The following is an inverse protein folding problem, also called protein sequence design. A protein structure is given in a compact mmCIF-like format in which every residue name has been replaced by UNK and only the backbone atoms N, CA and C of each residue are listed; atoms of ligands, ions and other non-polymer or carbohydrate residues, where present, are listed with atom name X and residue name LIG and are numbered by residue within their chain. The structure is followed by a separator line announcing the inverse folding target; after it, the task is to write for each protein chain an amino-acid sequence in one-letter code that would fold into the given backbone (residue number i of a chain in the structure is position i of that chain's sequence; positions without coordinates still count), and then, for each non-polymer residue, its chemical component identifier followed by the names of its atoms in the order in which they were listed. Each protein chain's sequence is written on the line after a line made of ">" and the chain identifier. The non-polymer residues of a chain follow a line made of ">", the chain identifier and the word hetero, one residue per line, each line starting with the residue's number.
data_IF_662679417330
#
_entry.id   IF_662679417330
#
_cell.length_a   1.000
_cell.length_b   1.000
_cell.length_c   1.000
_cell.angle_alpha   90.00
_cell.angle_beta   90.00
_cell.angle_gamma   90.00
#
_symmetry.space_group_name_H-M   'P 1'
#
loop_
_entity.id
_entity.type
_entity.pdbx_description
1 polymer ?
#
# COMPACT_ATOMS: atom_id res chain seq x y z
N UNK A 1 17.81 -19.58 -58.01
CA UNK A 1 18.10 -18.44 -56.57
C UNK A 1 17.45 -17.23 -56.19
N UNK A 2 16.30 -17.00 -56.31
CA UNK A 2 15.49 -16.09 -55.66
C UNK A 2 15.10 -15.91 -54.46
N UNK A 3 14.87 -17.59 -53.81
CA UNK A 3 14.26 -17.75 -52.42
C UNK A 3 14.60 -18.01 -51.49
N UNK A 4 15.96 -18.18 -51.75
CA UNK A 4 17.25 -18.87 -50.29
C UNK A 4 17.50 -17.30 -49.82
N UNK A 5 17.32 -16.68 -49.60
CA UNK A 5 17.52 -15.09 -49.61
C UNK A 5 17.07 -14.85 -48.20
N UNK A 6 15.21 -14.90 -48.33
CA UNK A 6 14.35 -14.45 -47.72
C UNK A 6 13.98 -15.85 -46.60
N UNK A 7 14.67 -16.96 -46.57
CA UNK A 7 14.37 -17.63 -45.72
C UNK A 7 15.67 -17.81 -44.73
N UNK A 8 17.12 -17.57 -44.72
CA UNK A 8 17.74 -17.39 -44.09
C UNK A 8 17.36 -15.99 -43.02
N UNK A 9 17.35 -14.87 -43.60
CA UNK A 9 16.98 -13.49 -42.61
C UNK A 9 15.62 -14.10 -41.96
N UNK A 10 14.89 -14.78 -42.54
CA UNK A 10 13.07 -15.15 -41.61
C UNK A 10 13.90 -15.92 -40.04
N UNK A 11 14.88 -16.83 -40.34
CA UNK A 11 15.53 -17.53 -39.35
C UNK A 11 16.33 -17.28 -38.30
N UNK A 12 17.32 -16.42 -38.38
CA UNK A 12 17.77 -15.50 -37.78
C UNK A 12 17.20 -14.57 -36.88
N UNK A 13 16.02 -13.56 -37.82
CA UNK A 13 15.16 -12.93 -36.70
C UNK A 13 14.40 -13.86 -35.79
N UNK A 14 13.92 -14.86 -36.38
CA UNK A 14 13.25 -15.66 -35.26
C UNK A 14 14.25 -16.00 -33.68
N UNK A 15 15.54 -16.36 -34.18
CA UNK A 15 16.22 -17.08 -32.94
C UNK A 15 16.16 -15.56 -32.39
N UNK A 16 16.56 -14.17 -32.67
CA UNK A 16 17.05 -13.10 -31.85
C UNK A 16 15.58 -12.76 -31.11
N UNK A 17 14.43 -13.67 -31.60
CA UNK A 17 12.99 -12.84 -31.07
C UNK A 17 13.13 -14.37 -30.06
N UNK A 18 13.22 -15.25 -30.44
CA UNK A 18 11.81 -16.42 -29.73
C UNK A 18 13.17 -17.52 -29.65
N UNK A 19 14.42 -17.43 -28.63
CA UNK A 19 15.44 -18.41 -29.12
C UNK A 19 14.82 -20.11 -28.29
N UNK A 20 14.01 -20.22 -27.38
CA UNK A 20 13.78 -21.03 -26.76
C UNK A 20 12.64 -22.29 -27.83
N UNK A 21 12.23 -21.35 -28.75
CA UNK A 21 11.17 -22.22 -29.87
C UNK A 21 12.45 -21.89 -31.55
N UNK A 22 13.18 -21.66 -31.65
CA UNK A 22 14.04 -21.68 -32.77
C UNK A 22 14.76 -22.60 -32.58
N UNK A 23 15.79 -22.35 -31.49
CA UNK A 23 17.09 -23.43 -31.60
C UNK A 23 16.70 -24.57 -31.67
N UNK A 24 15.84 -25.21 -31.27
CA UNK A 24 15.11 -26.91 -30.86
C UNK A 24 14.89 -27.11 -32.75
N UNK A 25 14.18 -26.47 -33.10
CA UNK A 25 14.40 -26.69 -34.76
C UNK A 25 15.08 -26.54 -35.52
N UNK A 26 15.82 -25.66 -35.47
CA UNK A 26 17.42 -25.63 -36.03
C UNK A 26 18.24 -27.23 -35.76
N UNK A 27 18.16 -27.42 -34.52
CA UNK A 27 19.13 -28.63 -34.39
C UNK A 27 17.85 -30.31 -35.00
N UNK A 28 16.97 -29.75 -35.13
CA UNK A 28 15.52 -30.96 -35.68
C UNK A 28 16.11 -30.85 -37.03
N UNK A 29 15.78 -29.77 -37.91
CA UNK A 29 16.68 -29.74 -39.24
C UNK A 29 18.21 -29.62 -39.60
N UNK A 30 19.01 -29.71 -38.50
CA UNK A 30 20.15 -30.30 -39.13
C UNK A 30 20.33 -31.90 -39.03
N UNK A 31 19.71 -32.37 -37.94
CA UNK A 31 19.35 -33.38 -38.22
C UNK A 31 18.69 -34.55 -39.36
N UNK A 32 17.60 -34.02 -39.75
CA UNK A 32 17.03 -33.99 -41.23
C UNK A 32 17.71 -34.36 -42.26
N UNK A 33 18.84 -33.30 -42.22
CA UNK A 33 20.12 -33.18 -43.65
C UNK A 33 20.78 -34.23 -43.10
N UNK A 34 21.55 -34.80 -42.15
CA UNK A 34 22.42 -35.15 -41.94
C UNK A 34 21.73 -37.26 -42.39
N UNK A 35 20.21 -37.15 -41.98
CA UNK A 35 19.48 -38.53 -42.29
C UNK A 35 19.68 -38.74 -43.56
N UNK A 36 19.10 -37.91 -44.65
CA UNK A 36 18.84 -37.76 -46.01
C UNK A 36 20.42 -38.10 -46.94
N UNK A 37 21.23 -37.51 -46.36
CA UNK A 37 22.51 -37.68 -47.01
C UNK A 37 23.13 -39.45 -46.46
N UNK A 38 22.93 -39.66 -45.11
CA UNK A 38 23.36 -40.91 -45.36
C UNK A 38 22.55 -42.10 -46.07
N UNK A 39 21.28 -41.60 -46.07
CA UNK A 39 20.26 -43.09 -47.23
C UNK A 39 20.96 -42.29 -48.55
N UNK A 40 21.02 -41.34 -48.85
CA UNK A 40 22.24 -41.15 -50.65
C UNK A 40 23.29 -41.98 -50.56
N UNK A 41 24.07 -42.00 -49.40
CA UNK A 41 25.11 -42.67 -49.44
C UNK A 41 25.14 -44.07 -49.69
N UNK A 42 24.51 -44.78 -48.92
CA UNK A 42 23.84 -46.03 -48.88
C UNK A 42 23.10 -46.56 -50.37
N UNK A 43 22.46 -45.48 -50.79
CA UNK A 43 21.76 -46.19 -52.66
C UNK A 43 22.83 -46.15 -53.36
N UNK A 44 24.28 -45.36 -53.17
CA UNK A 44 25.22 -45.31 -54.28
C UNK A 44 26.12 -46.69 -54.25
N UNK A 45 26.34 -47.62 -53.22
CA UNK A 45 27.40 -48.88 -52.72
C UNK A 45 26.33 -49.31 -53.03
N UNK A 46 25.14 -49.47 -53.02
CA UNK A 46 24.24 -50.99 -53.72
C UNK A 46 24.62 -50.79 -55.41
N UNK A 47 25.07 -49.88 -55.92
CA UNK A 47 24.84 -49.79 -57.73
C UNK A 47 26.09 -50.21 -58.15
N UNK A 48 27.13 -50.04 -57.13
CA UNK A 48 28.50 -50.34 -57.74
C UNK A 48 29.08 -52.02 -57.30
N UNK A 49 28.63 -52.57 -56.40
CA UNK A 49 28.76 -53.96 -56.25
C UNK A 49 27.80 -54.97 -57.17
N UNK A 50 26.88 -54.44 -57.83
CA UNK A 50 26.52 -55.33 -59.19
C UNK A 50 27.04 -55.46 -60.61
N UNK A 51 28.36 -54.51 -60.91
CA UNK A 51 28.52 -54.12 -61.63
C UNK A 51 30.19 -55.46 -62.12
N UNK A 52 30.63 -55.54 -60.80
CA UNK A 52 32.05 -56.21 -60.46
C UNK A 52 32.13 -58.34 -60.71
N UNK A 53 30.48 -58.20 -60.71
CA UNK A 53 30.77 -59.78 -60.59
C UNK A 53 30.48 -60.29 -62.28
N UNK A 54 30.52 -59.56 -63.37
CA UNK A 54 30.02 -60.13 -64.35
C UNK A 54 31.70 -60.63 -65.50
N UNK A 55 32.23 -61.04 -65.45
CA UNK A 55 33.12 -61.78 -66.50
C UNK A 55 33.90 -63.14 -66.49
N UNK A 56 33.63 -64.14 -67.25
CA UNK A 56 34.61 -65.17 -67.50
C UNK A 56 36.26 -65.43 -67.71
N UNK A 57 36.99 -66.65 -67.60
CA UNK A 57 38.11 -66.56 -67.84
C UNK A 57 38.16 -67.63 -69.49
N UNK A 58 39.08 -67.55 -70.34
CA UNK A 58 39.47 -68.75 -71.53
C UNK A 58 40.31 -68.66 -71.63
N UNK A 59 40.95 -70.10 -72.21
CA UNK A 59 41.74 -71.39 -71.58
C UNK A 59 42.77 -71.17 -72.92
N UNK A 60 44.01 -72.00 -73.06
CA UNK A 60 45.43 -72.34 -73.78
C UNK A 60 44.82 -72.91 -75.67
N UNK A 61 45.83 -73.43 -76.09
CA UNK A 61 46.60 -74.15 -76.21
C UNK A 61 47.64 -74.70 -77.28
N UNK A 62 48.22 -75.62 -76.74
CA UNK A 62 49.47 -75.81 -77.81
C UNK A 62 48.90 -77.05 -78.67
N UNK A 63 50.02 -77.66 -80.11
CA UNK A 63 50.94 -78.57 -79.80
C UNK A 63 51.62 -79.34 -80.92
N UNK A 64 52.81 -79.70 -81.03
CA UNK A 64 53.44 -80.79 -81.73
C UNK A 64 54.16 -80.88 -83.24
N UNK A 65 54.54 -82.03 -83.23
CA UNK A 65 55.98 -81.97 -84.43
C UNK A 65 56.20 -83.45 -85.26
N UNK A 66 57.04 -83.13 -85.96
CA UNK A 66 57.45 -83.98 -86.96
C UNK A 66 57.08 -84.90 -88.00
N UNK A 67 57.82 -86.00 -88.72
CA UNK A 67 59.40 -86.10 -89.12
C UNK A 67 59.78 -86.56 -90.41
N UNK A 68 60.56 -86.60 -90.87
CA UNK A 68 61.20 -87.87 -92.47
C UNK A 68 60.43 -88.80 -92.84
N UNK A 69 61.06 -89.28 -93.86
CA UNK A 69 62.06 -90.23 -94.18
C UNK A 69 62.01 -90.45 -95.82
N UNK A 70 63.92 -91.48 -95.75
CA UNK A 70 63.44 -92.41 -97.10
C UNK A 70 64.22 -92.52 -98.24
N UNK A 71 65.47 -93.24 -98.55
CA UNK A 71 66.33 -94.19 -99.52
C UNK A 71 65.45 -94.30 -100.75
N UNK A 72 66.68 -94.00 -102.17
CA UNK A 72 66.28 -95.10 -102.85
C UNK A 72 67.65 -95.64 -103.53
N UNK A 73 68.07 -96.66 -103.82
CA UNK A 73 69.48 -96.91 -104.67
C UNK A 73 69.07 -97.14 -106.18
N UNK A 74 70.11 -96.55 -107.03
CA UNK A 74 70.36 -96.86 -108.22
C UNK A 74 72.18 -96.67 -108.42
N UNK A 75 72.29 -97.84 -109.37
CA UNK A 75 73.64 -98.46 -110.08
C UNK A 75 74.05 -97.64 -110.84
N UNK A 76 75.17 -96.92 -110.75
CA UNK A 76 75.86 -96.67 -111.89
C UNK A 76 77.29 -96.29 -112.16
N UNK A 77 77.89 -96.71 -113.51
CA UNK A 77 78.57 -97.20 -113.92
C UNK A 77 80.31 -96.40 -113.48
N UNK A 78 81.68 -97.11 -113.87
CA UNK A 78 83.03 -96.63 -113.28
C UNK A 78 83.07 -95.23 -113.54
N UNK A 79 83.18 -94.42 -114.24
CA UNK A 79 83.29 -93.02 -114.93
C UNK A 79 82.26 -91.65 -114.50
N UNK A 80 80.97 -92.28 -113.96
CA UNK A 80 79.82 -91.73 -112.85
C UNK A 80 80.14 -91.44 -112.22
N UNK A 81 81.08 -92.67 -111.37
CA UNK A 81 80.86 -92.67 -109.56
C UNK A 81 82.33 -91.51 -109.55
N UNK A 82 83.15 -91.30 -110.16
CA UNK A 82 83.76 -89.63 -109.48
C UNK A 82 82.83 -88.51 -109.86
N UNK A 83 82.32 -88.30 -110.67
CA UNK A 83 81.19 -86.92 -111.07
C UNK A 83 80.50 -87.35 -110.01
N UNK A 84 79.69 -88.28 -109.49
CA UNK A 84 78.81 -88.68 -108.63
C UNK A 84 79.33 -88.74 -107.08
N UNK A 85 80.37 -88.95 -107.14
CA UNK A 85 81.30 -88.70 -105.82
C UNK A 85 81.37 -87.41 -105.46
N UNK A 86 82.00 -86.79 -106.61
CA UNK A 86 82.14 -85.72 -106.29
C UNK A 86 80.83 -84.42 -105.76
N UNK A 87 80.16 -84.87 -106.66
CA UNK A 87 78.42 -84.61 -106.19
C UNK A 87 77.73 -84.79 -105.09
N UNK A 88 78.06 -85.27 -104.57
CA UNK A 88 77.36 -85.92 -103.19
C UNK A 88 79.07 -85.60 -101.80
N UNK A 89 79.54 -85.68 -102.58
CA UNK A 89 80.46 -84.78 -101.52
C UNK A 89 80.43 -83.14 -101.48
N UNK A 90 79.97 -82.73 -102.31
CA UNK A 90 79.74 -80.87 -102.70
C UNK A 90 77.64 -81.14 -102.19
N UNK A 91 77.27 -81.94 -102.29
CA UNK A 91 76.17 -82.26 -101.81
C UNK A 91 76.05 -82.58 -100.24
N UNK A 92 76.93 -82.78 -99.51
CA UNK A 92 77.42 -83.33 -98.59
C UNK A 92 77.30 -81.95 -97.51
N UNK A 93 78.84 -81.30 -98.58
CA UNK A 93 79.15 -80.20 -97.99
C UNK A 93 78.58 -79.30 -97.50
N UNK A 94 77.34 -78.77 -98.67
CA UNK A 94 76.54 -78.25 -99.05
C UNK A 94 75.17 -78.61 -97.71
N UNK A 95 74.96 -79.78 -97.71
CA UNK A 95 74.09 -80.45 -96.67
C UNK A 95 75.03 -79.85 -94.85
N UNK A 96 76.53 -80.30 -94.61
CA UNK A 96 76.98 -80.41 -93.79
C UNK A 96 76.99 -78.35 -93.17
N UNK A 97 77.30 -77.64 -94.64
CA UNK A 97 77.40 -75.56 -94.49
C UNK A 97 75.95 -75.55 -93.96
N UNK A 98 74.82 -76.36 -94.75
CA UNK A 98 73.28 -75.93 -94.58
C UNK A 98 73.21 -76.69 -92.63
N UNK A 99 73.14 -77.35 -92.26
CA UNK A 99 73.15 -78.12 -91.10
C UNK A 99 74.14 -77.08 -90.23
N UNK A 100 75.44 -76.60 -90.29
CA UNK A 100 76.31 -75.97 -89.23
C UNK A 100 75.22 -74.24 -89.34
N UNK A 101 74.63 -73.73 -90.64
CA UNK A 101 73.92 -72.68 -90.63
C UNK A 101 72.64 -72.74 -89.84
N UNK A 102 72.08 -74.01 -90.21
CA UNK A 102 70.94 -74.14 -89.24
C UNK A 102 71.19 -74.75 -87.64
N UNK A 103 72.27 -74.64 -87.52
CA UNK A 103 72.96 -74.97 -85.82
C UNK A 103 73.31 -73.94 -85.01
N UNK A 104 74.09 -72.57 -86.14
CA UNK A 104 74.16 -71.35 -85.63
C UNK A 104 73.08 -70.34 -85.52
N UNK A 105 71.78 -70.81 -86.68
CA UNK A 105 70.60 -70.03 -86.19
C UNK A 105 69.58 -70.80 -85.04
N UNK A 106 70.00 -71.90 -85.35
CA UNK A 106 69.43 -72.32 -83.75
C UNK A 106 70.24 -71.92 -82.43
N UNK A 107 71.06 -71.66 -82.15
CA UNK A 107 71.85 -71.39 -81.51
C UNK A 107 71.60 -69.80 -81.39
N UNK A 108 71.49 -68.86 -82.51
CA UNK A 108 71.64 -67.65 -81.94
C UNK A 108 70.10 -67.38 -81.89
N UNK A 109 69.08 -68.14 -82.02
CA UNK A 109 66.95 -68.35 -81.71
C UNK A 109 67.80 -68.69 -80.30
N UNK A 110 67.86 -69.12 -79.46
CA UNK A 110 68.25 -69.88 -78.41
C UNK A 110 68.94 -68.81 -77.44
N UNK A 111 69.68 -68.42 -78.11
CA UNK A 111 70.47 -66.89 -77.41
C UNK A 111 69.78 -65.77 -77.38
N UNK A 112 68.88 -65.43 -78.34
CA UNK A 112 67.71 -64.58 -78.27
C UNK A 112 66.80 -65.00 -77.46
N UNK A 113 65.71 -66.09 -77.45
CA UNK A 113 64.80 -66.66 -76.30
C UNK A 113 65.54 -66.26 -75.04
N UNK A 114 66.92 -66.75 -74.64
CA UNK A 114 67.67 -66.74 -73.26
C UNK A 114 67.69 -65.00 -72.73
N UNK A 115 68.25 -64.47 -73.96
CA UNK A 115 68.73 -62.97 -73.69
C UNK A 115 66.41 -62.32 -73.40
N UNK A 116 65.76 -62.36 -74.02
CA UNK A 116 64.31 -62.13 -74.13
C UNK A 116 63.99 -62.69 -72.38
N UNK A 117 64.16 -63.51 -71.96
CA UNK A 117 63.48 -64.72 -70.58
C UNK A 117 64.30 -63.75 -69.59
N UNK A 118 65.70 -63.34 -69.57
CA UNK A 118 66.54 -62.39 -68.88
C UNK A 118 65.93 -60.58 -68.87
N UNK A 119 65.60 -60.17 -69.48
CA UNK A 119 64.71 -58.81 -69.79
C UNK A 119 63.56 -58.90 -69.27
N UNK A 120 62.87 -60.47 -69.40
CA UNK A 120 61.75 -60.35 -68.72
C UNK A 120 61.94 -60.87 -67.27
N UNK A 121 62.44 -61.19 -67.24
CA UNK A 121 63.14 -61.96 -65.59
C UNK A 121 63.39 -60.10 -64.74
N UNK A 122 64.36 -59.56 -65.32
CA UNK A 122 64.72 -58.46 -64.68
C UNK A 122 63.62 -57.01 -64.69
N UNK A 123 62.58 -56.68 -65.69
CA UNK A 123 61.47 -56.13 -65.67
C UNK A 123 60.52 -56.64 -64.59
N UNK A 124 60.00 -57.90 -64.11
CA UNK A 124 59.64 -58.54 -62.96
C UNK A 124 60.21 -58.01 -62.18
N UNK A 125 61.40 -58.12 -61.56
CA UNK A 125 62.55 -57.87 -60.58
C UNK A 125 62.04 -56.27 -60.26
N UNK A 126 62.02 -55.31 -61.39
CA UNK A 126 61.76 -53.94 -61.49
C UNK A 126 60.85 -53.57 -60.54
N UNK A 127 59.79 -54.18 -61.22
CA UNK A 127 58.35 -54.26 -61.08
C UNK A 127 57.84 -54.41 -59.71
N UNK A 128 58.53 -56.04 -59.02
CA UNK A 128 58.66 -55.88 -57.53
C UNK A 128 58.96 -55.01 -57.19
N UNK A 129 60.21 -54.38 -57.15
CA UNK A 129 60.82 -53.32 -56.69
C UNK A 129 60.34 -52.04 -56.22
N UNK A 130 59.45 -51.59 -57.80
CA UNK A 130 58.50 -50.98 -57.34
C UNK A 130 57.49 -50.74 -56.77
N UNK A 131 56.62 -52.46 -56.57
CA UNK A 131 55.61 -52.50 -55.68
C UNK A 131 56.40 -52.63 -54.33
N UNK A 132 57.15 -53.35 -53.96
CA UNK A 132 57.88 -52.87 -52.62
C UNK A 132 58.10 -51.47 -52.34
N UNK A 133 58.83 -50.39 -53.25
CA UNK A 133 58.91 -49.15 -52.70
C UNK A 133 57.60 -48.54 -52.74
N UNK A 134 56.45 -48.58 -53.39
CA UNK A 134 55.22 -48.49 -53.54
C UNK A 134 54.69 -48.65 -51.67
N UNK A 135 54.35 -49.99 -51.60
CA UNK A 135 54.22 -50.55 -50.08
C UNK A 135 54.69 -49.88 -48.84
N UNK A 136 56.25 -49.74 -49.24
CA UNK A 136 57.03 -48.94 -48.28
C UNK A 136 56.42 -47.50 -48.02
N UNK A 137 56.45 -46.73 -48.96
CA UNK A 137 55.69 -46.00 -48.93
C UNK A 137 54.21 -45.62 -48.22
N UNK A 138 53.56 -45.85 -48.74
CA UNK A 138 51.91 -46.14 -48.28
C UNK A 138 52.11 -46.48 -46.58
N UNK A 139 53.08 -47.69 -46.59
CA UNK A 139 53.61 -47.67 -44.56
C UNK A 139 53.90 -46.52 -44.06
N UNK A 140 55.16 -45.77 -44.39
CA UNK A 140 55.30 -44.67 -44.01
C UNK A 140 54.25 -43.56 -43.92
N UNK A 141 53.41 -43.10 -45.19
CA UNK A 141 52.28 -42.07 -45.17
C UNK A 141 51.10 -43.10 -44.13
N UNK A 142 51.16 -43.59 -43.57
CA UNK A 142 50.11 -44.51 -42.75
C UNK A 142 50.69 -44.17 -41.09
N UNK A 143 52.00 -44.88 -41.05
CA UNK A 143 52.80 -44.78 -39.95
C UNK A 143 52.61 -42.55 -39.63
N UNK A 144 53.17 -41.57 -40.50
CA UNK A 144 52.86 -40.31 -40.36
C UNK A 144 51.80 -40.14 -39.75
N UNK A 145 50.44 -40.17 -40.26
CA UNK A 145 48.93 -40.25 -40.42
C UNK A 145 49.26 -40.59 -38.64
N UNK A 146 49.00 -41.40 -38.53
CA UNK A 146 49.00 -42.07 -37.05
C UNK A 146 49.71 -41.78 -36.22
N UNK A 147 50.97 -41.12 -36.32
CA UNK A 147 51.75 -40.09 -35.68
C UNK A 147 50.98 -38.85 -35.20
N UNK A 148 50.98 -38.43 -36.68
CA UNK A 148 49.73 -36.79 -36.46
C UNK A 148 48.66 -37.21 -35.40
N UNK A 149 47.48 -38.12 -35.92
CA UNK A 149 46.11 -37.89 -35.01
C UNK A 149 46.74 -38.07 -33.74
N UNK A 150 48.06 -39.02 -33.48
CA UNK A 150 48.20 -39.45 -31.68
C UNK A 150 48.65 -37.81 -31.17
N UNK A 151 49.31 -37.17 -32.08
CA UNK A 151 49.79 -35.87 -31.46
C UNK A 151 48.52 -35.00 -31.39
N UNK A 152 47.67 -34.94 -32.53
CA UNK A 152 46.52 -34.28 -31.69
C UNK A 152 45.49 -34.44 -30.81
N UNK A 153 45.20 -35.58 -30.69
CA UNK A 153 44.83 -36.04 -29.53
C UNK A 153 44.76 -35.25 -27.89
N UNK A 154 45.88 -35.17 -27.70
CA UNK A 154 46.49 -34.25 -26.04
C UNK A 154 45.97 -32.67 -26.45
N UNK A 155 45.56 -32.22 -28.04
CA UNK A 155 45.14 -30.97 -27.88
C UNK A 155 43.54 -30.87 -28.13
N UNK A 156 43.44 -31.89 -28.72
CA UNK A 156 41.93 -31.70 -28.74
C UNK A 156 41.03 -31.90 -27.05
N UNK A 157 41.81 -32.73 -26.30
CA UNK A 157 41.16 -33.27 -25.04
C UNK A 157 41.83 -31.78 -24.15
N UNK A 158 43.15 -31.42 -24.53
CA UNK A 158 42.83 -29.80 -23.38
C UNK A 158 41.94 -28.83 -24.03
N UNK A 159 41.39 -28.48 -25.51
CA UNK A 159 40.82 -28.10 -26.15
C UNK A 159 39.44 -27.86 -25.24
N UNK A 160 39.19 -29.28 -24.97
CA UNK A 160 37.86 -29.60 -24.15
C UNK A 160 37.62 -29.53 -22.76
N UNK A 161 38.85 -29.49 -22.28
CA UNK A 161 39.04 -29.28 -20.72
C UNK A 161 38.74 -27.79 -20.22
N UNK A 162 39.34 -27.03 -21.01
CA UNK A 162 39.46 -25.31 -21.04
C UNK A 162 37.91 -25.33 -21.59
N UNK A 163 37.01 -25.82 -22.48
CA UNK A 163 35.72 -25.50 -22.57
C UNK A 163 34.87 -26.08 -21.50
N UNK A 164 35.08 -27.01 -20.77
CA UNK A 164 34.54 -27.32 -19.67
C UNK A 164 34.97 -26.59 -18.72
N UNK A 165 35.88 -26.15 -18.59
CA UNK A 165 36.74 -24.85 -17.29
C UNK A 165 36.09 -23.15 -17.29
N UNK A 166 35.83 -23.20 -18.57
CA UNK A 166 35.24 -22.01 -19.10
C UNK A 166 33.52 -22.16 -18.66
N UNK A 167 32.84 -23.26 -19.06
CA UNK A 167 31.79 -23.35 -18.49
C UNK A 167 31.30 -23.12 -17.40
N UNK A 168 32.55 -24.20 -16.60
CA UNK A 168 32.08 -24.06 -14.87
C UNK A 168 32.19 -22.75 -14.23
N UNK A 169 33.22 -21.57 -14.62
CA UNK A 169 33.31 -20.37 -14.20
C UNK A 169 32.02 -19.51 -14.73
N UNK A 170 31.34 -19.54 -16.24
CA UNK A 170 30.54 -18.95 -16.65
C UNK A 170 29.36 -19.07 -15.33
N UNK A 171 28.68 -20.53 -15.74
CA UNK A 171 28.08 -21.16 -14.18
C UNK A 171 28.35 -20.67 -12.97
N UNK A 172 29.49 -20.62 -12.08
CA UNK A 172 29.71 -19.61 -11.13
C UNK A 172 29.89 -18.19 -10.68
N UNK A 173 29.74 -17.34 -11.99
CA UNK A 173 29.73 -16.28 -12.04
C UNK A 173 27.80 -16.18 -12.32
N UNK A 174 27.35 -16.70 -13.08
CA UNK A 174 25.63 -16.81 -13.21
C UNK A 174 25.16 -16.98 -11.69
N UNK A 175 25.45 -18.18 -11.11
CA UNK A 175 25.02 -18.56 -9.54
C UNK A 175 25.44 -17.27 -8.56
N UNK A 176 26.65 -16.38 -8.48
CA UNK A 176 26.52 -15.25 -7.77
C UNK A 176 25.76 -14.10 -8.48
N UNK A 177 25.86 -13.64 -9.64
CA UNK A 177 24.92 -12.62 -9.81
C UNK A 177 23.61 -13.05 -9.14
N UNK A 178 22.70 -14.17 -9.63
CA UNK A 178 22.05 -14.67 -8.71
C UNK A 178 21.73 -14.52 -7.54
N UNK A 179 22.47 -14.92 -6.43
CA UNK A 179 22.83 -14.80 -5.15
C UNK A 179 22.61 -12.86 -4.79
N UNK A 180 23.47 -12.56 -5.47
CA UNK A 180 23.47 -11.01 -5.48
C UNK A 180 22.40 -10.21 -5.48
N UNK A 181 21.79 -10.64 -6.42
CA UNK A 181 20.15 -9.85 -7.03
C UNK A 181 18.87 -10.57 -5.93
N UNK A 182 19.20 -12.13 -5.35
CA UNK A 182 18.38 -12.10 -4.27
C UNK A 182 18.68 -11.64 -2.92
N UNK A 183 19.76 -11.51 -2.66
CA UNK A 183 20.02 -10.78 -1.59
C UNK A 183 19.69 -9.27 -1.53
N UNK A 184 19.84 -8.44 -2.88
CA UNK A 184 19.44 -7.11 -2.73
C UNK A 184 17.98 -6.96 -3.12
N UNK A 185 17.08 -7.78 -3.65
CA UNK A 185 15.90 -8.16 -3.50
C UNK A 185 15.00 -8.27 -1.51
N UNK A 186 15.84 -9.05 -1.04
CA UNK A 186 15.36 -9.14 0.62
C UNK A 186 15.99 -8.25 1.13
N UNK A 187 16.82 -7.42 0.83
CA UNK A 187 17.35 -6.05 1.51
C UNK A 187 16.47 -4.69 0.93
N UNK A 188 16.09 -4.93 -0.18
CA UNK A 188 14.81 -4.11 -0.49
C UNK A 188 13.60 -4.21 0.55
N UNK A 189 13.31 -5.40 0.17
CA UNK A 189 11.69 -6.01 0.90
C UNK A 189 11.65 -5.70 2.47
N UNK A 190 12.77 -5.95 3.43
CA UNK A 190 12.91 -5.55 4.36
C UNK A 190 12.84 -3.55 5.16
N UNK A 191 13.62 -2.69 3.67
CA UNK A 191 13.39 -1.54 3.74
C UNK A 191 12.29 -1.57 3.33
N UNK A 192 12.09 -1.60 2.78
CA UNK A 192 10.44 -1.21 2.33
C UNK A 192 8.98 -1.31 3.53
N UNK A 193 9.81 -3.03 4.33
CA UNK A 193 8.68 -3.33 5.15
C UNK A 193 8.81 -2.18 6.60
N UNK A 194 10.51 -2.19 6.87
CA UNK A 194 10.75 -0.76 7.51
C UNK A 194 10.27 0.42 7.64
N UNK A 195 9.93 1.02 6.11
CA UNK A 195 9.70 2.07 5.91
C UNK A 195 8.03 2.05 6.12
N UNK A 196 7.45 1.20 5.93
CA UNK A 196 5.76 0.95 5.96
C UNK A 196 5.69 1.09 7.75
N UNK A 197 6.31 0.07 8.61
CA UNK A 197 6.11 0.22 9.82
C UNK A 197 6.58 1.54 10.64
N UNK A 198 7.15 2.41 10.12
CA UNK A 198 7.72 3.95 10.72
C UNK A 198 6.67 4.60 10.26
N UNK A 199 5.93 4.67 8.88
CA UNK A 199 4.89 5.76 8.50
C UNK A 199 3.52 5.29 9.44
N UNK A 200 3.37 4.01 9.74
CA UNK A 200 2.46 3.08 10.47
C UNK A 200 2.57 4.03 11.93
N UNK A 201 3.51 3.84 12.47
CA UNK A 201 3.75 4.41 13.66
C UNK A 201 3.96 5.59 13.84
N UNK A 202 4.26 6.51 13.10
CA UNK A 202 3.90 7.85 12.65
C UNK A 202 2.94 8.78 12.47
N UNK A 203 1.95 7.97 12.01
CA UNK A 203 0.67 7.76 11.74
C UNK A 203 -0.26 7.90 13.28
N UNK A 204 0.18 6.51 14.09
CA UNK A 204 -0.77 6.86 15.03
C UNK A 204 -0.20 7.64 16.27
N UNK A 205 0.87 7.98 16.07
CA UNK A 205 1.34 8.92 16.75
C UNK A 205 0.19 10.28 16.84
N UNK A 206 0.34 10.79 15.71
CA UNK A 206 -0.32 12.27 14.72
C UNK A 206 -1.56 11.87 15.62
N UNK A 207 -2.30 10.39 15.44
CA UNK A 207 -3.86 10.40 15.41
C UNK A 207 -4.42 10.38 17.08
N UNK A 208 -3.27 10.13 18.51
CA UNK A 208 -2.78 10.42 19.50
C UNK A 208 -2.93 11.47 20.13
N UNK A 209 -2.03 12.58 19.69
CA UNK A 209 -1.53 13.94 19.56
C UNK A 209 -2.99 14.30 19.35
N UNK A 210 -4.11 14.34 18.04
CA UNK A 210 -4.99 14.85 18.02
C UNK A 210 -5.96 14.11 18.70
N UNK A 211 -6.15 13.20 19.34
CA UNK A 211 -6.94 12.75 20.20
C UNK A 211 -6.92 14.17 21.25
N UNK A 212 -5.62 13.60 22.07
CA UNK A 212 -5.46 14.70 23.13
C UNK A 212 -5.97 16.06 23.29
N UNK A 213 -5.38 16.50 22.03
CA UNK A 213 -5.79 18.06 21.55
C UNK A 213 -7.36 18.19 21.50
N UNK A 214 -8.12 17.15 20.99
CA UNK A 214 -9.51 17.24 21.31
C UNK A 214 -10.20 16.67 22.82
N UNK A 215 -9.33 16.35 22.98
CA UNK A 215 -9.73 16.01 24.76
C UNK A 215 -9.82 17.33 25.56
N UNK A 216 -8.55 18.20 25.31
CA UNK A 216 -8.20 19.19 26.10
C UNK A 216 -8.84 20.31 26.03
N UNK A 217 -9.60 19.78 24.74
CA UNK A 217 -10.59 21.43 23.90
C UNK A 217 -12.09 21.18 24.23
N UNK A 218 -12.22 19.57 24.50
CA UNK A 218 -13.56 19.48 25.39
C UNK A 218 -13.66 19.88 27.12
N UNK A 219 -12.63 19.82 27.45
CA UNK A 219 -12.24 19.52 28.75
C UNK A 219 -12.23 21.20 28.86
N UNK A 220 -11.62 22.02 28.13
CA UNK A 220 -11.68 23.94 28.13
C UNK A 220 -12.80 24.26 28.29
N UNK A 221 -13.98 23.45 27.41
CA UNK A 221 -15.26 24.10 27.06
C UNK A 221 -16.01 23.90 27.94
N UNK A 222 -16.05 22.63 28.75
CA UNK A 222 -16.43 22.68 30.02
C UNK A 222 -16.42 23.17 30.93
N UNK A 223 -15.19 23.64 31.52
CA UNK A 223 -14.97 24.60 32.14
C UNK A 223 -15.49 25.53 31.89
N UNK A 224 -15.50 26.14 30.82
CA UNK A 224 -16.00 27.72 30.76
C UNK A 224 -17.36 27.55 30.73
N UNK A 225 -18.51 26.31 30.20
CA UNK A 225 -19.87 26.33 30.62
C UNK A 225 -19.85 26.05 32.12
N UNK A 226 -19.31 25.43 32.82
CA UNK A 226 -19.73 25.43 34.02
C UNK A 226 -18.75 26.69 34.86
N UNK A 227 -18.18 27.69 34.47
CA UNK A 227 -18.05 28.99 34.67
C UNK A 227 -19.03 30.20 34.74
N UNK A 228 -19.67 29.96 33.35
CA UNK A 228 -20.91 30.86 33.07
C UNK A 228 -22.53 30.60 34.14
N UNK A 229 -22.10 28.95 34.03
CA UNK A 229 -23.24 28.36 35.24
C UNK A 229 -23.26 29.03 36.15
N UNK A 230 -22.13 29.09 37.09
CA UNK A 230 -21.59 30.10 38.42
C UNK A 230 -22.13 31.54 38.29
N UNK A 231 -20.98 31.82 37.48
CA UNK A 231 -21.80 33.55 36.78
C UNK A 231 -23.21 34.09 37.02
N UNK A 232 -23.95 32.92 36.51
CA UNK A 232 -25.72 32.52 36.30
C UNK A 232 -25.98 32.61 37.32
N UNK A 233 -25.98 31.61 38.45
CA UNK A 233 -26.28 31.50 39.78
C UNK A 233 -26.08 32.20 40.67
N UNK A 234 -24.75 32.86 40.39
CA UNK A 234 -24.25 34.12 41.39
C UNK A 234 -25.23 34.86 41.64
N UNK A 235 -25.25 35.46 40.05
CA UNK A 235 -26.16 36.58 39.73
C UNK A 235 -27.65 36.08 39.78
N UNK A 236 -28.46 35.52 39.79
CA UNK A 236 -29.81 34.73 40.35
C UNK A 236 -29.77 35.24 41.77
N UNK A 237 -28.62 34.46 42.52
CA UNK A 237 -28.89 35.22 44.36
C UNK A 237 -28.44 36.40 44.37
N UNK A 238 -28.09 37.23 43.91
CA UNK A 238 -27.76 38.52 43.91
C UNK A 238 -28.98 38.91 43.96
N UNK A 239 -29.66 39.18 42.71
CA UNK A 239 -31.31 39.67 42.37
C UNK A 239 -31.86 38.97 43.30
N UNK A 240 -32.18 37.65 43.97
CA UNK A 240 -33.35 37.55 45.04
C UNK A 240 -32.63 37.90 46.27
N UNK A 241 -31.98 38.30 46.58
CA UNK A 241 -31.29 39.32 47.88
C UNK A 241 -31.61 41.04 47.76
N UNK A 242 -31.24 41.30 46.72
CA UNK A 242 -31.81 42.82 46.03
C UNK A 242 -33.55 42.72 46.60
N UNK A 243 -34.44 41.13 46.02
CA UNK A 243 -35.56 41.66 45.94
C UNK A 243 -35.77 41.35 47.48
N UNK A 244 -35.28 40.54 47.78
CA UNK A 244 -35.41 40.40 49.47
C UNK A 244 -35.26 41.68 50.60
N UNK A 245 -34.41 42.40 50.04
CA UNK A 245 -33.93 43.54 50.86
C UNK A 245 -34.89 44.82 50.36
N UNK A 246 -35.30 45.01 49.20
CA UNK A 246 -36.47 46.12 48.72
C UNK A 246 -37.85 45.70 49.41
N UNK A 247 -38.62 44.05 49.40
CA UNK A 247 -39.50 44.16 50.40
C UNK A 247 -39.36 44.18 51.72
N UNK A 248 -38.14 43.70 52.37
CA UNK A 248 -38.31 44.06 53.64
C UNK A 248 -38.27 45.76 54.23
N UNK A 249 -37.51 46.51 53.04
CA UNK A 249 -37.63 47.94 53.25
C UNK A 249 -39.10 48.32 52.87
N UNK A 250 -40.21 48.17 52.03
CA UNK A 250 -41.27 47.86 51.73
C UNK A 250 -41.99 47.43 53.36
N UNK A 251 -42.20 46.59 53.66
CA UNK A 251 -42.61 46.58 54.86
C UNK A 251 -42.48 47.06 56.18
N UNK A 252 -41.16 47.57 56.41
CA UNK A 252 -41.01 48.43 56.97
C UNK A 252 -41.27 49.87 57.24
N UNK A 253 -41.44 50.67 55.78
CA UNK A 253 -42.18 51.74 55.89
C UNK A 253 -43.48 51.43 55.46
N UNK A 254 -44.14 50.57 55.10
CA UNK A 254 -45.43 49.89 55.70
C UNK A 254 -45.91 50.12 57.37
N UNK A 255 -45.11 49.51 58.11
CA UNK A 255 -45.28 49.52 59.24
C UNK A 255 -45.26 51.08 60.20
N UNK A 256 -44.18 51.63 59.51
CA UNK A 256 -44.34 53.08 59.94
C UNK A 256 -45.42 53.99 59.92
N UNK A 257 -46.05 53.57 58.45
CA UNK A 257 -47.15 53.86 58.32
C UNK A 257 -47.92 54.00 58.89
N UNK A 258 -48.17 52.81 59.45
CA UNK A 258 -49.45 52.29 60.49
C UNK A 258 -49.15 52.38 61.69
N UNK A 259 -47.93 52.67 61.90
CA UNK A 259 -48.27 53.53 63.71
C UNK A 259 -47.97 54.68 63.52
N UNK A 260 -47.29 55.22 62.13
CA UNK A 260 -47.83 56.72 62.63
C UNK A 260 -49.65 57.10 62.31
N UNK A 261 -50.49 56.25 61.57
CA UNK A 261 -52.08 56.38 61.77
C UNK A 261 -52.43 55.95 62.79
N UNK A 262 -51.94 54.74 63.63
CA UNK A 262 -52.27 54.89 64.95
C UNK A 262 -52.17 55.76 65.56
N UNK A 263 -51.36 56.36 66.03
CA UNK A 263 -50.53 57.90 66.72
C UNK A 263 -51.71 58.86 65.98
N UNK A 264 -51.76 59.35 64.94
CA UNK A 264 -53.08 60.09 64.63
C UNK A 264 -54.25 59.84 65.10
N UNK A 265 -54.51 58.30 65.16
CA UNK A 265 -55.93 58.00 65.50
C UNK A 265 -56.50 57.72 67.17
N UNK A 266 -55.34 57.86 67.76
CA UNK A 266 -54.66 58.01 69.36
C UNK A 266 -54.91 59.52 69.61
N UNK A 267 -54.28 60.08 68.80
CA UNK A 267 -54.27 61.90 69.28
C UNK A 267 -55.58 62.76 68.60
N UNK A 268 -56.18 62.30 68.03
CA UNK A 268 -57.85 61.88 67.70
C UNK A 268 -58.32 61.78 68.95
N UNK A 269 -58.59 60.31 69.38
CA UNK A 269 -59.51 60.27 70.14
C UNK A 269 -58.93 60.88 71.37
N UNK A 270 -57.96 61.31 71.73
CA UNK A 270 -57.67 62.25 73.08
C UNK A 270 -58.42 63.25 72.95
N UNK A 271 -58.14 64.40 71.47
CA UNK A 271 -59.18 65.30 71.30
C UNK A 271 -60.09 65.31 71.48
N UNK A 272 -60.35 64.37 71.11
CA UNK A 272 -62.07 64.62 71.50
C UNK A 272 -62.57 64.33 73.23
N UNK A 273 -61.78 63.25 73.72
CA UNK A 273 -62.17 62.82 74.68
C UNK A 273 -61.56 64.70 75.50
N UNK A 274 -60.86 65.37 75.41
CA UNK A 274 -60.74 67.07 75.81
C UNK A 274 -61.87 67.74 75.36
N UNK A 275 -62.02 67.47 73.94
CA UNK A 275 -63.05 68.33 74.08
C UNK A 275 -64.51 68.22 74.72
N UNK A 276 -64.74 66.50 74.92
CA UNK A 276 -66.24 66.61 76.05
C UNK A 276 -65.82 66.87 77.40
N UNK A 277 -65.10 66.44 78.05
CA UNK A 277 -64.32 67.25 79.14
C UNK A 277 -64.55 68.42 79.55
N UNK A 278 -64.11 69.26 78.26
CA UNK A 278 -63.87 71.21 78.54
C UNK A 278 -65.82 71.38 78.10
N UNK A 279 -66.19 70.48 77.37
CA UNK A 279 -67.98 70.47 77.35
C UNK A 279 -68.58 70.95 78.36
N UNK A 280 -68.01 69.63 78.96
CA UNK A 280 -69.03 68.90 80.49
C UNK A 280 -68.82 70.26 81.16
N UNK A 281 -67.28 70.72 81.30
CA UNK A 281 -66.82 71.89 82.43
C UNK A 281 -67.79 72.88 81.83
N UNK A 282 -68.06 73.47 80.66
CA UNK A 282 -68.83 74.38 80.26
C UNK A 282 -70.08 74.54 80.65
N UNK A 283 -70.73 73.05 80.55
CA UNK A 283 -72.32 72.80 81.31
C UNK A 283 -72.26 73.11 82.42
N UNK A 284 -71.18 72.22 83.37
CA UNK A 284 -71.14 72.81 85.30
C UNK A 284 -71.13 73.76 85.14
N UNK A 285 -70.40 74.67 84.23
CA UNK A 285 -70.12 76.26 84.90
C UNK A 285 -71.10 77.12 84.44
N UNK A 286 -72.11 76.88 83.58
CA UNK A 286 -73.33 76.77 82.78
C UNK A 286 -74.61 76.99 83.85
N UNK A 287 -74.14 75.86 84.25
CA UNK A 287 -75.40 74.58 85.80
C UNK A 287 -75.35 75.95 86.92
N UNK A 288 -74.21 76.04 86.82
CA UNK A 288 -73.34 76.94 88.33
C UNK A 288 -73.76 78.00 88.34
N UNK A 289 -73.79 79.00 86.78
CA UNK A 289 -74.16 79.73 86.95
C UNK A 289 -75.62 80.23 86.90
N UNK A 290 -76.59 79.04 86.63
CA UNK A 290 -77.95 79.33 86.48
C UNK A 290 -78.38 79.16 88.01
N UNK A 291 -77.96 78.41 88.97
CA UNK A 291 -78.03 77.94 90.05
C UNK A 291 -77.68 78.84 91.10
N UNK A 292 -76.46 79.93 90.94
CA UNK A 292 -76.27 81.28 91.36
C UNK A 292 -77.34 82.16 90.89
N UNK A 293 -77.56 82.58 89.71
CA UNK A 293 -78.92 83.34 88.94
C UNK A 293 -80.13 82.93 90.47
N UNK A 294 -80.34 81.53 90.06
CA UNK A 294 -81.64 81.64 90.93
C UNK A 294 -81.75 81.44 92.30
N UNK A 295 -80.11 81.19 92.99
CA UNK A 295 -80.08 81.71 94.37
C UNK A 295 -80.26 83.61 94.90
N UNK A 296 -79.77 84.15 93.25
CA UNK A 296 -80.23 85.54 93.41
C UNK A 296 -81.47 85.95 93.65
N UNK A 297 -82.04 85.29 92.69
CA UNK A 297 -83.46 85.43 92.35
C UNK A 297 -84.27 85.21 93.83
N UNK A 298 -83.69 84.41 94.62
CA UNK A 298 -84.83 83.76 95.63
C UNK A 298 -84.00 84.78 97.16
N UNK A 299 -82.76 85.06 97.11
CA UNK A 299 -82.32 86.17 97.79
C UNK A 299 -83.00 87.27 97.64
N UNK A 300 -83.33 87.57 96.50
CA UNK A 300 -84.02 88.89 96.09
C UNK A 300 -85.90 88.37 96.38
N UNK A 301 -86.54 87.85 96.38
CA UNK A 301 -87.42 87.39 97.04
C UNK A 301 -87.71 87.48 98.30
N UNK A 302 -86.91 86.79 99.20
CA UNK A 302 -86.89 86.68 100.53
C UNK A 302 -86.56 88.28 100.86
N UNK A 303 -85.62 88.83 100.50
CA UNK A 303 -85.39 90.78 100.95
C UNK A 303 -86.82 90.57 100.58
N UNK A 304 -87.33 90.81 99.39
CA UNK A 304 -88.77 91.63 98.84
C UNK A 304 -89.77 91.59 100.50
N UNK A 305 -89.38 90.08 100.31
CA UNK A 305 -90.44 89.41 101.69
C UNK A 305 -89.74 90.24 103.08
N UNK A 306 -88.94 90.35 103.29
CA UNK A 306 -88.38 90.89 104.19
C UNK A 306 -88.76 92.40 104.28
N UNK A 307 -88.25 93.25 103.16
CA UNK A 307 -88.96 94.53 103.12
C UNK A 307 -90.72 94.18 103.20
N UNK A 308 -91.17 93.59 102.74
CA UNK A 308 -92.83 93.40 102.84
C UNK A 308 -93.23 93.28 104.74
N UNK A 309 -92.49 92.83 105.30
CA UNK A 309 -92.57 92.35 106.77
C UNK A 309 -92.35 93.46 107.13
N UNK A 310 -91.28 94.30 106.90
CA UNK A 310 -90.75 95.60 108.05
C UNK A 310 -91.80 96.46 107.42
N UNK A 311 -92.64 96.63 105.75
CA UNK A 311 -93.31 97.66 106.23
C UNK A 311 -94.91 96.92 107.07
N UNK A 312 -95.10 95.95 106.65
CA UNK A 312 -96.20 95.17 108.00
C UNK A 312 -95.87 95.51 109.30
N UNK A 313 -94.55 95.60 109.83
CA UNK A 313 -94.12 95.81 111.10
C UNK A 313 -94.75 97.20 111.33
N UNK A 314 -94.04 97.83 110.25
CA UNK A 314 -94.45 99.81 110.16
C UNK A 314 -95.62 100.28 109.92
N UNK A 315 -96.28 99.40 109.30
CA UNK A 315 -97.88 99.50 109.45
C UNK A 315 -98.66 99.08 110.53
N UNK A 316 -98.50 98.03 111.44
CA UNK A 316 -98.69 98.04 112.87
C UNK A 316 -98.12 98.72 113.57
N UNK A 317 -96.71 99.72 114.03
CA UNK A 317 -96.75 100.41 114.34
C UNK A 317 -97.18 101.65 114.39
N UNK A 318 -97.25 101.92 113.26
CA UNK A 318 -98.37 102.73 113.15
C UNK A 318 -100.27 103.30 113.94
N UNK A 319 -100.48 101.41 113.54
CA UNK A 319 -102.07 101.28 113.96
C UNK A 319 -101.58 101.11 115.58
N UNK A 320 -100.11 100.87 116.58
CA UNK A 320 -100.23 100.25 117.76
C UNK A 320 -100.23 101.81 118.43
N UNK A 321 -99.96 103.04 117.53
CA UNK A 321 -99.77 104.43 117.79
C UNK A 321 -101.21 105.46 117.61
N UNK A 322 -101.82 104.67 116.84
CA UNK A 322 -102.97 105.11 116.56
C UNK A 322 -103.97 104.34 117.80
N UNK A 323 -103.75 103.24 118.15
CA UNK A 323 -104.86 102.52 119.22
C UNK A 323 -104.33 103.11 120.71
N UNK A 324 -102.87 103.72 120.97
CA UNK A 324 -102.23 104.58 121.82
C UNK A 324 -102.49 105.65 121.72
N UNK A 325 -102.85 106.64 120.71
CA UNK A 325 -103.55 107.53 120.50
C UNK A 325 -105.40 107.73 120.87
N UNK A 326 -105.84 106.55 120.46
CA UNK A 326 -107.68 106.36 120.54
C UNK A 326 -108.02 105.87 122.11
N UNK A 327 -106.77 105.30 123.37
CA UNK A 327 -107.01 105.12 124.10
C UNK A 327 -107.01 106.20 125.35
N UNK A 328 -106.45 107.94 125.14
CA UNK A 328 -106.15 108.73 125.96
C UNK A 328 -107.31 109.75 125.39
N UNK A 329 -108.36 109.57 124.59
CA UNK A 329 -109.32 110.36 124.11
C UNK A 329 -110.60 110.48 124.37
N UNK A 330 -111.39 109.10 125.08
CA UNK A 330 -112.88 109.14 125.26
C UNK A 330 -112.86 108.75 127.28
N UNK A 331 -112.69 109.84 127.72
CA UNK A 331 -113.57 110.19 129.01
C UNK A 331 -114.22 111.41 128.89
N UNK A 332 -115.27 111.94 128.16
CA UNK A 332 -115.83 113.06 128.12
C UNK A 332 -116.61 113.39 129.77
N UNK A 333 -116.10 114.23 130.50
CA UNK A 333 -117.19 114.88 131.50
C UNK A 333 -118.02 115.82 131.21
N UNK A 334 -119.36 116.01 130.86
CA UNK A 334 -119.76 116.71 130.59
C UNK A 334 -119.56 118.10 130.26
N UNK A 335 -120.07 118.83 129.37
CA UNK A 335 -120.41 119.92 128.99
C UNK A 335 -122.23 119.85 129.13
N UNK A 336 -122.77 120.91 130.19
CA UNK A 336 -124.15 120.93 129.48
C UNK A 336 -124.76 122.25 130.44
N UNK A 337 -125.36 122.91 129.54
CA UNK A 337 -125.39 124.12 129.04
C UNK A 337 -125.19 125.19 129.17
N UNK A 338 -125.15 126.37 128.97
CA UNK A 338 -124.72 127.75 129.81
C UNK A 338 -125.89 128.44 129.94
N UNK A 339 -126.08 129.49 131.33
CA UNK A 339 -126.65 130.13 131.79
C UNK A 339 -128.22 131.43 131.50
N UNK A 340 -128.78 130.16 130.72
CA UNK A 340 -129.22 129.03 131.32
C UNK A 340 -128.56 127.92 131.67
N UNK A 341 -127.50 127.56 132.44
CA UNK A 341 -126.05 126.35 132.96
C UNK A 341 -125.29 127.86 133.53
N UNK A 342 -125.61 129.07 133.94
CA UNK A 342 -124.38 130.37 134.09
C UNK A 342 -123.48 129.81 135.41
#
# INVERSE_FOLDING_TARGET
>A
MAFAVPLTVLGLAGVATNPALFVPLLVLAGFALVVVDFYGYQRREAKERALIAARPPKRNPQPRPAPAPTQVKLKQTPSELEAEARARADAAEAKAQAAQAEALAAEARARAEAAEAQALAAEAEALAAEAEALAAEARAQAEAAAAEALAAEPEALAAEARAQAEAAEAQALAAEARARGQARAEAAETEALAAQARAEAEAAEAEAMAAEARAQAEAAEALAQAARAREQAEAAEAQARAAEAQAQAEAAEAQTRAAEARARARARTEAAEAEAVAAQARAEAEAAEAEARAAEVWAGAEAAEAQALAAEARARAVRLRREAEAKTARRPKEDRPQGDSP
#
